data_IF_126564235477
#
_entry.id   IF_126564235477
#
_cell.length_a   1.000
_cell.length_b   1.000
_cell.length_c   1.000
_cell.angle_alpha   90.00
_cell.angle_beta   90.00
_cell.angle_gamma   90.00
#
_symmetry.space_group_name_H-M   'P 1'
#
loop_
_entity.id
_entity.type
_entity.pdbx_description
1 polymer ?
#
# COMPACT_ATOMS: atom_id res chain seq x y z
N UNK A 1 21.26 -15.56 3.88
CA UNK A 1 20.56 -15.05 3.43
C UNK A 1 20.17 -13.89 3.86
N UNK A 2 20.14 -12.29 2.91
CA UNK A 2 19.65 -11.40 3.68
C UNK A 2 18.29 -11.54 3.77
N UNK A 3 18.03 -11.46 5.05
CA UNK A 3 16.03 -11.42 5.57
C UNK A 3 15.46 -10.25 4.55
N UNK A 4 16.45 -8.88 4.08
CA UNK A 4 15.90 -7.91 4.08
C UNK A 4 16.22 -7.68 1.89
N UNK A 5 15.19 -6.83 1.69
CA UNK A 5 15.30 -6.39 0.22
C UNK A 5 15.89 -5.64 -0.17
N UNK A 6 16.69 -4.81 -0.38
CA UNK A 6 17.33 -3.75 -0.89
C UNK A 6 17.08 -2.69 -1.07
N UNK A 7 16.01 -3.09 -2.26
CA UNK A 7 15.39 -2.02 -2.89
C UNK A 7 13.96 -1.47 -2.47
N UNK A 8 13.25 -2.62 -1.65
CA UNK A 8 12.39 -2.48 -0.81
C UNK A 8 12.48 -0.91 0.39
N UNK A 9 13.91 -1.95 0.59
CA UNK A 9 14.59 -0.95 2.11
C UNK A 9 14.55 0.96 1.27
N UNK A 10 15.60 1.02 0.12
CA UNK A 10 15.43 2.04 -0.03
C UNK A 10 14.21 2.69 -0.17
N UNK A 11 13.21 2.46 -1.28
CA UNK A 11 11.77 2.64 -1.30
C UNK A 11 11.47 3.08 0.20
N UNK A 12 11.80 2.52 1.23
CA UNK A 12 11.01 2.73 2.55
C UNK A 12 11.83 4.10 2.91
N UNK A 13 12.84 4.06 3.09
CA UNK A 13 14.15 4.96 3.29
C UNK A 13 13.92 6.58 2.55
N UNK A 14 13.50 6.18 1.63
CA UNK A 14 13.13 7.29 0.56
C UNK A 14 11.70 8.20 0.78
N UNK A 15 10.62 7.07 1.03
CA UNK A 15 9.32 7.74 1.62
C UNK A 15 9.46 8.22 3.30
N UNK A 16 10.30 7.44 3.92
CA UNK A 16 10.77 8.56 5.41
C UNK A 16 11.11 9.62 5.04
N UNK A 17 12.27 10.07 3.87
CA UNK A 17 12.92 11.04 4.29
C UNK A 17 12.23 11.96 3.67
N UNK A 18 11.51 11.96 2.37
CA UNK A 18 10.61 12.69 1.56
C UNK A 18 9.17 13.20 2.40
N UNK A 19 8.65 11.78 3.16
CA UNK A 19 7.47 12.66 4.23
C UNK A 19 8.49 13.50 5.24
N UNK A 20 9.03 13.19 5.84
CA UNK A 20 10.07 14.13 6.71
C UNK A 20 10.18 15.60 6.19
N UNK A 21 10.94 15.24 4.79
CA UNK A 21 11.07 17.04 4.40
C UNK A 21 9.93 17.56 4.54
N UNK A 22 8.67 16.97 3.58
CA UNK A 22 7.35 17.65 3.52
C UNK A 22 6.61 18.51 4.89
N UNK A 23 6.77 17.58 6.28
CA UNK A 23 6.46 17.83 7.05
C UNK A 23 7.32 18.99 7.61
N UNK A 24 8.79 18.94 7.71
CA UNK A 24 9.45 19.96 8.10
C UNK A 24 9.44 21.41 7.07
N UNK A 25 9.18 21.38 5.91
CA UNK A 25 8.35 22.66 4.86
C UNK A 25 6.87 22.72 5.47
N UNK A 26 6.21 22.58 6.03
CA UNK A 26 4.51 22.73 6.30
C UNK A 26 4.68 23.35 7.76
N UNK A 27 4.41 24.19 7.77
CA UNK A 27 3.89 25.64 8.69
C UNK A 27 2.29 24.92 9.77
N UNK A 28 1.43 23.99 8.94
CA UNK A 28 0.25 24.38 8.99
C UNK A 28 0.17 22.54 9.60
N UNK A 29 -0.72 22.37 10.77
CA UNK A 29 -1.02 21.14 11.51
C UNK A 29 -1.27 19.88 10.05
N UNK A 30 -0.86 18.94 10.10
CA UNK A 30 -1.00 17.90 8.96
C UNK A 30 -2.86 17.22 9.79
N UNK A 31 -3.15 17.34 8.40
CA UNK A 31 -4.61 16.69 8.70
C UNK A 31 -4.86 15.24 9.11
N UNK A 32 -5.37 14.99 9.95
CA UNK A 32 -5.61 13.27 10.49
C UNK A 32 -5.97 12.25 9.42
N UNK A 33 -6.64 12.68 7.95
CA UNK A 33 -6.80 12.13 7.17
C UNK A 33 -5.57 11.53 6.18
N UNK A 34 -4.42 12.87 5.88
CA UNK A 34 -2.94 12.32 5.52
C UNK A 34 -2.58 11.81 6.52
N UNK A 35 -2.29 11.92 7.86
CA UNK A 35 -1.34 11.55 8.58
C UNK A 35 -1.70 9.89 8.61
N UNK A 36 -3.34 9.54 8.61
CA UNK A 36 -3.75 8.11 8.81
C UNK A 36 -3.40 7.50 7.53
N UNK A 37 -3.15 8.01 5.96
CA UNK A 37 -2.71 7.59 4.86
C UNK A 37 -0.98 7.47 4.79
N UNK A 38 -0.96 8.44 5.45
CA UNK A 38 0.92 8.51 6.15
C UNK A 38 1.62 7.33 6.42
N UNK A 39 1.02 7.23 7.63
CA UNK A 39 0.58 6.07 8.68
C UNK A 39 0.88 4.65 8.12
N UNK A 40 -0.71 4.37 7.48
CA UNK A 40 -0.88 2.79 6.84
C UNK A 40 0.47 2.66 5.46
N UNK A 41 0.82 3.76 5.02
CA UNK A 41 2.04 3.71 3.98
C UNK A 41 3.31 3.44 4.29
N UNK A 42 3.45 4.05 5.57
CA UNK A 42 4.47 3.69 6.40
C UNK A 42 4.97 1.83 7.03
N UNK A 43 3.77 1.33 7.82
CA UNK A 43 3.58 0.23 8.17
C UNK A 43 4.22 -0.49 7.00
N UNK A 44 3.16 -0.48 5.99
CA UNK A 44 2.79 -1.56 4.52
C UNK A 44 4.28 -1.70 4.41
N UNK A 45 5.12 -0.34 3.62
CA UNK A 45 6.35 -0.15 2.65
C UNK A 45 7.67 -0.74 4.03
N UNK A 46 7.28 0.05 5.45
CA UNK A 46 8.46 -0.84 6.46
C UNK A 46 8.55 -2.62 6.40
N UNK A 47 6.90 -3.02 6.47
CA UNK A 47 7.10 -4.78 6.93
C UNK A 47 7.15 -5.20 5.15
N UNK A 48 7.03 -4.43 4.24
CA UNK A 48 7.72 -5.17 2.77
C UNK A 48 9.29 -5.27 2.46
N UNK A 49 9.97 -4.33 3.34
CA UNK A 49 11.52 -4.46 3.57
C UNK A 49 11.91 -6.06 3.76
N UNK A 50 11.21 -6.88 4.45
CA UNK A 50 11.56 -8.36 5.02
C UNK A 50 10.76 -9.24 4.34
N UNK A 51 11.77 -9.96 3.77
CA UNK A 51 11.85 -11.20 2.52
C UNK A 51 10.82 -11.95 3.17
N UNK A 52 10.43 -12.19 4.08
CA UNK A 52 9.71 -13.41 5.05
C UNK A 52 8.67 -12.64 4.96
N UNK A 53 8.10 -11.71 4.68
CA UNK A 53 6.47 -10.80 4.86
C UNK A 53 6.07 -10.79 3.23
N UNK A 54 7.34 -10.76 2.51
CA UNK A 54 6.88 -11.11 0.71
C UNK A 54 6.45 -12.53 0.49
N UNK A 55 7.35 -13.65 1.37
CA UNK A 55 7.04 -14.77 0.99
C UNK A 55 5.63 -14.68 1.78
N UNK A 56 5.27 -14.48 2.67
CA UNK A 56 3.63 -15.06 3.22
C UNK A 56 2.73 -15.05 2.32
N UNK A 57 1.81 -16.43 2.74
CA UNK A 57 0.68 -16.44 1.98
C UNK A 57 -0.25 -15.19 2.01
N UNK A 58 -0.19 -15.02 2.73
CA UNK A 58 -1.26 -14.17 2.91
C UNK A 58 -1.27 -12.38 2.05
N UNK A 59 0.74 -12.82 2.04
CA UNK A 59 0.76 -11.21 1.22
C UNK A 59 -0.14 -10.50 0.16
N UNK A 60 -0.60 -11.17 -0.83
CA UNK A 60 -1.11 -11.05 -1.91
C UNK A 60 -2.42 -10.14 -1.19
N UNK A 61 -2.78 -11.09 -0.29
CA UNK A 61 -4.34 -10.44 0.23
C UNK A 61 -3.73 -8.81 0.83
N UNK A 62 -3.19 -9.02 1.81
CA UNK A 62 -2.28 -7.33 2.38
C UNK A 62 -2.29 -6.53 1.36
N UNK A 63 -1.42 -6.74 0.57
CA UNK A 63 -1.36 -6.00 -0.54
C UNK A 63 -2.40 -5.50 -1.35
N UNK A 64 -3.59 -6.36 -1.44
CA UNK A 64 -4.68 -6.14 -2.50
C UNK A 64 -5.68 -4.72 -0.85
N UNK A 65 -6.04 -5.63 0.06
CA UNK A 65 -6.25 -4.75 1.19
C UNK A 65 -5.63 -2.53 1.26
N UNK A 66 -4.48 -2.95 0.93
CA UNK A 66 -3.34 -1.94 0.91
C UNK A 66 -3.81 -1.42 -0.05
N UNK A 67 -3.78 -1.66 -0.18
CA UNK A 67 -4.27 -0.82 -2.12
C UNK A 67 -5.64 -0.09 -2.04
N UNK A 68 -6.62 -0.94 -1.58
CA UNK A 68 -7.89 -0.69 -1.41
C UNK A 68 -7.71 0.63 -0.67
N UNK A 69 -7.09 0.79 0.78
CA UNK A 69 -7.15 1.22 2.02
C UNK A 69 -6.33 2.88 1.27
N UNK A 70 -5.37 2.79 0.57
CA UNK A 70 -5.02 3.82 0.17
C UNK A 70 -5.80 4.65 -0.58
N UNK A 71 -6.38 3.81 -2.08
CA UNK A 71 -7.50 4.55 -2.57
C UNK A 71 -8.40 5.36 -2.01
N UNK A 72 -9.18 4.39 -1.25
CA UNK A 72 -10.06 4.79 -0.30
C UNK A 72 -9.67 6.02 0.83
N UNK A 73 -8.18 6.15 1.48
CA UNK A 73 -7.87 7.15 2.38
C UNK A 73 -7.53 8.31 1.46
N UNK A 74 -6.75 8.30 0.32
CA UNK A 74 -7.05 9.46 -0.86
C UNK A 74 -8.02 9.81 -1.23
N UNK A 75 -8.97 9.62 -1.17
CA UNK A 75 -10.23 10.16 -1.97
C UNK A 75 -10.85 10.73 -0.85
N UNK A 76 -10.51 10.54 0.87
CA UNK A 76 -11.19 11.02 1.79
C UNK A 76 -9.86 12.34 2.44
N UNK A 77 -8.90 12.37 1.73
CA UNK A 77 -8.06 13.08 1.84
C UNK A 77 -8.85 14.75 0.78
N UNK A 78 -9.35 14.24 -0.13
CA UNK A 78 -9.59 15.35 -0.94
C UNK A 78 -8.54 15.13 -2.46
N UNK A 79 -7.93 14.46 -2.31
CA UNK A 79 -6.43 14.81 -3.00
C UNK A 79 -7.18 14.01 -4.73
N UNK A 80 -6.67 14.85 -5.45
CA UNK A 80 -7.00 14.73 -7.03
C UNK A 80 -8.17 14.61 -7.42
N UNK A 81 -8.49 14.16 -8.54
CA UNK A 81 -9.69 13.56 -9.19
C UNK A 81 -10.63 12.50 -8.26
N UNK A 82 -11.83 13.07 -7.20
CA UNK A 82 -12.70 11.96 -6.52
C UNK A 82 -12.99 11.07 -7.24
N UNK A 83 -13.51 10.84 -8.00
CA UNK A 83 -14.24 10.26 -9.36
C UNK A 83 -13.59 9.04 -9.37
N UNK A 84 -12.08 9.41 -10.52
CA UNK A 84 -11.44 8.41 -10.34
C UNK A 84 -10.90 7.98 -9.05
N UNK A 85 -10.55 8.26 -7.65
CA UNK A 85 -10.20 7.50 -6.87
C UNK A 85 -11.14 6.69 -6.42
N UNK A 86 -12.68 6.83 -6.32
CA UNK A 86 -13.60 6.25 -6.18
C UNK A 86 -13.64 4.86 -7.13
N UNK A 87 -13.37 5.11 -8.58
CA UNK A 87 -13.33 4.15 -9.01
C UNK A 87 -12.32 2.77 -9.14
N UNK A 88 -11.25 3.73 -8.70
CA UNK A 88 -9.75 2.87 -8.24
C UNK A 88 -10.07 2.08 -7.19
N UNK A 89 -10.76 2.46 -5.87
CA UNK A 89 -10.78 2.08 -4.60
C UNK A 89 -12.33 0.82 -5.21
N UNK A 90 -12.92 0.96 -5.44
CA UNK A 90 -14.42 0.15 -6.21
C UNK A 90 -13.27 -1.05 -6.97
N UNK A 91 -12.54 -0.89 -8.05
CA UNK A 91 -11.96 -1.91 -8.31
C UNK A 91 -10.69 -2.97 -7.77
N UNK A 92 -10.12 -1.56 -6.81
CA UNK A 92 -8.96 -2.35 -5.66
C UNK A 92 -9.96 -3.46 -4.66
N UNK A 93 -10.96 -2.67 -4.48
CA UNK A 93 -11.58 -3.97 -3.90
C UNK A 93 -12.12 -5.57 -4.53
N UNK A 94 -12.47 -4.93 -5.36
CA UNK A 94 -13.10 -6.70 -6.39
C UNK A 94 -11.65 -6.96 -6.21
N UNK A 95 -10.83 -6.61 -6.91
CA UNK A 95 -8.99 -7.38 -6.40
C UNK A 95 -8.94 -7.84 -5.24
N UNK A 96 -9.38 -7.50 -3.91
CA UNK A 96 -9.42 -7.99 -2.44
C UNK A 96 -10.30 -9.16 -2.63
N UNK A 97 -11.40 -9.21 -2.96
CA UNK A 97 -12.26 -10.23 -3.25
C UNK A 97 -11.67 -11.95 -4.42
N UNK A 98 -10.88 -11.54 -5.14
CA UNK A 98 -10.10 -12.27 -6.02
C UNK A 98 -9.08 -12.73 -5.10
N UNK A 99 -8.24 -11.85 -4.80
CA UNK A 99 -7.12 -12.85 -3.98
C UNK A 99 -7.45 -13.46 -2.98
N UNK A 100 -8.73 -13.12 -2.06
CA UNK A 100 -9.03 -13.82 -1.27
C UNK A 100 -9.73 -15.23 -1.22
N UNK A 101 -10.01 -15.12 -2.67
CA UNK A 101 -10.93 -16.68 -3.53
C UNK A 101 -9.45 -17.42 -3.80
N UNK A 102 -8.61 -16.52 -4.21
CA UNK A 102 -7.10 -17.48 -4.47
C UNK A 102 -6.89 -17.76 -3.46
N UNK A 103 -6.42 -17.12 -2.56
CA UNK A 103 -6.08 -18.08 -1.22
C UNK A 103 -6.44 -19.26 -0.24
N UNK A 104 -8.06 -18.76 -0.80
CA UNK A 104 -8.87 -19.93 -0.01
C UNK A 104 -8.96 -21.24 -1.05
N UNK A 105 -8.89 -21.47 -2.44
CA UNK A 105 -8.72 -22.12 -3.55
C UNK A 105 -7.78 -22.96 -3.92
N UNK A 106 -6.37 -22.23 -3.56
CA UNK A 106 -4.89 -22.00 -3.75
C UNK A 106 -4.74 -21.89 -5.15
N UNK A 107 -5.20 -20.81 -6.12
CA UNK A 107 -5.74 -20.78 -7.08
C UNK A 107 -5.25 -19.03 -7.69
N UNK A 108 -4.40 -18.57 -8.93
CA UNK A 108 -3.95 -17.44 -9.19
C UNK A 108 -4.47 -16.40 -9.92
N UNK A 109 -5.73 -16.47 -9.70
CA UNK A 109 -6.23 -15.80 -11.32
C UNK A 109 -6.18 -14.38 -11.07
N UNK A 110 -6.05 -13.59 -12.74
CA UNK A 110 -5.65 -12.60 -12.67
C UNK A 110 -4.28 -11.93 -12.27
N UNK A 111 -3.36 -12.70 -11.67
CA UNK A 111 -2.12 -12.88 -11.71
C UNK A 111 -0.99 -12.58 -12.74
N UNK A 112 -1.09 -11.27 -13.18
CA UNK A 112 0.36 -10.96 -13.63
C UNK A 112 1.78 -11.57 -13.17
N UNK A 113 1.80 -12.43 -12.92
CA UNK A 113 3.48 -13.66 -12.91
C UNK A 113 4.38 -13.33 -14.32
N UNK A 114 4.94 -12.30 -14.60
CA UNK A 114 6.26 -11.81 -15.05
C UNK A 114 7.21 -13.09 -14.98
N UNK A 115 7.17 -14.32 -15.29
CA UNK A 115 8.25 -15.17 -15.77
C UNK A 115 9.30 -14.30 -16.13
#
# INVERSE_FOLDING_TARGET
MASVSTWRAAVFVAFVLFFGVLVWLIDEPLSLSLLSVAVLTFFYLGASVFRPVLKHPLYNVVSAVYTTLLFAGMYFVGAYNEIVLLVLTVLAALGVGVEVYNYRHGTSYLRLDHS
#
